data_IF_467202858054
#
_entry.id   IF_467202858054
#
_cell.length_a   1.000
_cell.length_b   1.000
_cell.length_c   1.000
_cell.angle_alpha   90.00
_cell.angle_beta   90.00
_cell.angle_gamma   90.00
#
_symmetry.space_group_name_H-M   'P 1'
#
loop_
_entity.id
_entity.type
_entity.pdbx_description
1 polymer ?
#
# COMPACT_ATOMS: atom_id res chain seq x y z
N UNK A 1 -56.28 -27.33 -30.90
CA UNK A 1 -55.39 -27.70 -31.43
C UNK A 1 -54.19 -26.07 -31.95
N UNK A 2 -52.63 -25.83 -30.93
CA UNK A 2 -51.73 -25.22 -31.35
C UNK A 2 -51.19 -25.21 -32.05
N UNK A 3 -51.31 -24.45 -33.28
CA UNK A 3 -50.53 -24.46 -34.11
C UNK A 3 -49.45 -24.66 -34.01
N UNK A 4 -48.02 -25.30 -34.83
CA UNK A 4 -46.88 -25.28 -34.68
C UNK A 4 -46.24 -23.93 -34.88
N UNK A 5 -46.64 -23.22 -35.83
CA UNK A 5 -46.56 -21.49 -35.89
C UNK A 5 -46.66 -20.45 -34.98
N UNK A 6 -47.34 -21.23 -34.15
CA UNK A 6 -47.66 -20.26 -32.63
C UNK A 6 -46.55 -21.02 -31.83
N UNK A 7 -46.24 -21.70 -31.75
CA UNK A 7 -45.46 -22.60 -30.61
C UNK A 7 -43.53 -22.30 -31.07
N UNK A 8 -43.73 -22.09 -32.47
CA UNK A 8 -42.44 -21.29 -33.18
C UNK A 8 -42.01 -20.17 -32.36
N UNK A 9 -43.24 -19.10 -32.99
CA UNK A 9 -43.56 -17.70 -32.88
C UNK A 9 -42.87 -17.31 -30.88
N UNK A 10 -43.50 -18.29 -30.00
CA UNK A 10 -43.36 -18.18 -28.90
C UNK A 10 -41.88 -18.40 -28.46
N UNK A 11 -41.51 -19.58 -29.30
CA UNK A 11 -39.96 -20.14 -28.80
C UNK A 11 -38.82 -18.93 -29.52
N UNK A 12 -39.41 -18.31 -30.57
CA UNK A 12 -38.46 -16.90 -31.13
C UNK A 12 -38.89 -15.61 -29.88
N UNK A 13 -39.42 -15.54 -29.89
CA UNK A 13 -40.37 -14.21 -28.75
C UNK A 13 -39.63 -14.21 -27.11
N UNK A 14 -39.35 -15.94 -26.95
CA UNK A 14 -38.59 -16.10 -25.68
C UNK A 14 -37.09 -16.23 -25.74
N UNK A 15 -36.61 -16.39 -26.74
CA UNK A 15 -35.18 -15.89 -27.19
C UNK A 15 -34.70 -14.89 -27.66
N UNK A 16 -35.54 -13.94 -28.21
CA UNK A 16 -35.38 -12.61 -28.06
C UNK A 16 -35.21 -11.73 -26.37
N UNK A 17 -35.95 -12.14 -25.96
CA UNK A 17 -36.41 -11.02 -24.73
C UNK A 17 -34.86 -11.85 -23.81
N UNK A 18 -34.54 -13.22 -24.08
CA UNK A 18 -33.32 -13.97 -22.93
C UNK A 18 -31.95 -13.37 -23.67
N UNK A 19 -32.26 -12.78 -25.34
CA UNK A 19 -30.98 -12.45 -25.45
C UNK A 19 -30.71 -10.88 -25.16
N UNK A 20 -31.73 -9.95 -25.29
CA UNK A 20 -31.99 -9.09 -24.83
C UNK A 20 -31.72 -8.52 -23.00
N UNK A 21 -31.96 -9.41 -22.18
CA UNK A 21 -31.97 -9.44 -21.17
C UNK A 21 -30.38 -10.01 -20.77
N UNK A 22 -29.39 -10.81 -21.52
CA UNK A 22 -28.45 -10.95 -21.51
C UNK A 22 -27.18 -9.55 -21.37
N UNK A 23 -27.81 -9.25 -22.95
CA UNK A 23 -27.13 -8.19 -23.60
C UNK A 23 -27.36 -7.15 -22.36
N UNK A 24 -27.88 -7.11 -21.50
CA UNK A 24 -28.61 -5.58 -20.63
C UNK A 24 -27.45 -5.73 -19.25
N UNK A 25 -27.47 -7.30 -18.95
CA UNK A 25 -26.37 -8.01 -17.91
C UNK A 25 -25.40 -7.75 -18.24
N UNK A 26 -24.76 -8.22 -19.54
CA UNK A 26 -23.30 -8.31 -19.95
C UNK A 26 -22.51 -6.28 -19.73
N UNK A 27 -23.79 -5.51 -20.38
CA UNK A 27 -23.04 -3.95 -20.41
C UNK A 27 -23.00 -3.88 -18.79
N UNK A 28 -23.98 -4.00 -17.86
CA UNK A 28 -24.19 -3.59 -16.67
C UNK A 28 -22.80 -4.25 -15.49
N UNK A 29 -22.47 -5.18 -16.01
CA UNK A 29 -21.03 -6.30 -15.76
C UNK A 29 -19.82 -5.96 -15.89
N UNK A 30 -19.91 -5.20 -17.40
CA UNK A 30 -18.77 -4.65 -17.78
C UNK A 30 -18.41 -3.58 -17.28
N UNK A 31 -19.79 -2.67 -16.52
CA UNK A 31 -19.90 -0.76 -16.10
C UNK A 31 -19.11 -1.27 -14.45
N UNK A 32 -19.31 -2.38 -13.87
CA UNK A 32 -19.18 -2.86 -12.59
C UNK A 32 -17.59 -3.30 -12.33
N UNK A 33 -17.48 -4.27 -13.62
CA UNK A 33 -15.89 -4.62 -13.53
C UNK A 33 -14.73 -3.53 -13.60
N UNK A 34 -15.34 -2.52 -14.41
CA UNK A 34 -14.41 -1.23 -14.79
C UNK A 34 -14.37 -0.42 -13.52
N UNK A 35 -15.56 -0.28 -12.88
CA UNK A 35 -15.45 0.59 -11.32
C UNK A 35 -14.19 -0.44 -10.21
N UNK A 36 -14.42 -1.54 -10.41
CA UNK A 36 -13.66 -2.70 -9.67
C UNK A 36 -12.15 -2.45 -10.04
N UNK A 37 -11.79 -2.39 -11.29
CA UNK A 37 -10.81 -2.39 -11.31
C UNK A 37 -9.75 -1.07 -11.57
N UNK A 38 -10.35 0.28 -11.71
CA UNK A 38 -10.26 1.59 -11.05
C UNK A 38 -10.00 1.49 -9.61
N UNK A 39 -10.71 1.15 -9.12
CA UNK A 39 -10.72 1.50 -7.53
C UNK A 39 -9.50 0.17 -6.90
N UNK A 40 -9.08 -0.73 -7.94
CA UNK A 40 -8.10 -2.07 -7.19
C UNK A 40 -6.76 -1.00 -8.02
N UNK A 41 -7.12 0.12 -9.13
CA UNK A 41 -5.67 0.43 -9.74
C UNK A 41 -5.13 1.94 -8.86
N UNK A 42 -6.32 2.60 -8.28
CA UNK A 42 -6.34 3.36 -7.00
C UNK A 42 -5.63 2.73 -6.01
N UNK A 43 -5.74 2.01 -5.79
CA UNK A 43 -5.54 1.39 -4.17
C UNK A 43 -3.88 1.02 -4.12
N UNK A 44 -3.83 0.33 -5.23
CA UNK A 44 -2.25 -0.20 -5.40
C UNK A 44 -1.50 1.46 -5.61
N UNK A 45 -1.59 2.06 -6.33
CA UNK A 45 -0.90 3.47 -6.16
C UNK A 45 -0.99 4.25 -5.17
N UNK A 46 -1.74 3.93 -4.50
CA UNK A 46 -1.74 4.38 -2.77
C UNK A 46 -0.77 3.71 -1.82
N UNK A 47 -0.95 2.85 -2.33
CA UNK A 47 0.37 1.64 -1.61
C UNK A 47 1.45 1.79 -1.74
N UNK A 48 1.62 1.87 -3.05
CA UNK A 48 3.07 2.27 -3.39
C UNK A 48 3.60 3.83 -3.35
N UNK A 49 2.39 4.83 -3.27
CA UNK A 49 2.91 5.84 -2.49
C UNK A 49 3.12 6.01 -1.01
N UNK A 50 2.82 5.16 -0.48
CA UNK A 50 2.53 5.40 1.27
C UNK A 50 4.31 4.50 1.16
N UNK A 51 4.19 3.45 0.36
CA UNK A 51 5.59 3.00 0.84
C UNK A 51 6.99 3.46 0.23
N UNK A 52 7.08 4.50 -0.28
CA UNK A 52 7.78 5.53 -0.89
C UNK A 52 7.85 6.33 -0.37
N UNK A 53 6.66 6.86 0.71
CA UNK A 53 7.13 7.68 1.68
C UNK A 53 7.86 7.27 2.69
N UNK A 54 7.26 6.12 3.41
CA UNK A 54 7.89 5.67 4.01
C UNK A 54 9.35 5.35 4.24
N UNK A 55 9.73 4.83 2.57
CA UNK A 55 11.13 4.64 3.14
C UNK A 55 11.98 5.82 2.99
N UNK A 56 11.32 6.75 2.39
CA UNK A 56 12.30 7.87 2.36
C UNK A 56 12.19 8.84 3.55
N UNK A 57 11.28 8.69 4.29
CA UNK A 57 11.31 9.08 6.12
C UNK A 57 12.04 8.11 6.70
N UNK A 58 12.36 7.09 6.32
CA UNK A 58 13.30 6.47 7.48
C UNK A 58 14.54 6.25 7.23
N UNK A 59 15.60 6.71 5.82
CA UNK A 59 16.01 7.45 5.14
C UNK A 59 17.07 8.51 5.95
N UNK A 60 15.82 9.63 5.95
CA UNK A 60 15.99 10.98 7.03
C UNK A 60 16.26 10.47 8.27
N UNK A 61 15.97 9.59 9.05
CA UNK A 61 15.63 9.31 10.10
C UNK A 61 16.96 8.81 10.08
N UNK A 62 17.07 7.86 9.31
CA UNK A 62 18.55 6.77 9.28
C UNK A 62 20.12 8.49 9.36
N UNK A 63 20.14 9.36 8.37
CA UNK A 63 20.94 10.38 8.46
C UNK A 63 20.78 11.24 9.66
N UNK A 64 19.75 11.13 10.07
CA UNK A 64 19.99 12.35 10.96
C UNK A 64 20.74 11.71 12.32
N UNK A 65 20.86 10.50 12.24
CA UNK A 65 20.99 9.31 13.51
C UNK A 65 23.17 9.37 13.06
N UNK A 66 22.75 8.97 12.03
CA UNK A 66 24.53 8.92 11.54
C UNK A 66 24.87 9.88 11.69
N UNK A 67 24.84 11.10 11.18
CA UNK A 67 25.21 12.54 11.69
C UNK A 67 25.42 12.59 13.01
N UNK A 68 24.56 12.70 14.00
CA UNK A 68 24.19 12.41 15.95
C UNK A 68 25.42 11.68 16.22
N UNK A 69 26.13 10.58 15.54
CA UNK A 69 27.12 9.78 15.94
C UNK A 69 27.99 9.98 15.28
N UNK A 70 28.46 10.52 14.76
CA UNK A 70 29.05 10.92 13.56
C UNK A 70 30.78 11.54 14.52
N UNK A 71 30.51 11.73 15.44
CA UNK A 71 31.99 12.32 16.30
C UNK A 71 32.02 11.23 17.19
N UNK A 72 31.67 9.96 17.24
CA UNK A 72 31.72 8.76 18.00
C UNK A 72 32.97 8.25 17.19
N UNK A 73 34.06 7.96 17.10
CA UNK A 73 34.95 7.43 16.72
C UNK A 73 34.95 5.64 16.70
N UNK A 74 34.95 5.47 17.73
CA UNK A 74 34.80 4.15 18.12
C UNK A 74 33.30 3.44 17.86
N UNK A 75 32.50 3.93 17.38
CA UNK A 75 31.50 3.39 16.66
C UNK A 75 31.28 3.42 15.56
N UNK A 76 30.83 2.18 14.81
CA UNK A 76 30.57 1.63 13.12
C UNK A 76 29.30 1.93 13.26
N UNK A 77 29.26 2.36 12.37
CA UNK A 77 27.43 2.52 11.73
C UNK A 77 26.98 1.60 10.66
N UNK A 78 26.34 1.06 10.50
CA UNK A 78 25.81 0.27 9.50
C UNK A 78 25.47 0.70 8.31
N UNK A 79 25.28 -0.29 7.33
CA UNK A 79 24.76 0.34 6.12
C UNK A 79 22.90 0.96 6.65
N UNK A 80 22.46 1.75 5.64
CA UNK A 80 21.11 2.51 5.82
C UNK A 80 20.25 1.68 5.79
N UNK A 81 18.89 1.76 5.93
CA UNK A 81 17.94 0.92 6.51
C UNK A 81 17.27 0.75 5.39
N UNK A 82 16.90 -1.54 4.97
CA UNK A 82 16.88 -1.63 3.84
C UNK A 82 15.04 -2.14 4.43
N UNK A 83 13.72 -2.30 3.90
CA UNK A 83 12.71 -3.04 4.08
C UNK A 83 13.14 -4.02 4.72
N UNK A 84 12.47 -5.30 5.86
CA UNK A 84 12.34 -5.89 6.37
C UNK A 84 11.42 -6.75 5.37
N UNK A 85 12.05 -8.05 4.97
CA UNK A 85 11.40 -9.03 4.22
C UNK A 85 10.02 -9.87 5.26
N UNK A 86 9.50 -9.57 5.84
CA UNK A 86 9.14 -9.83 7.32
C UNK A 86 7.74 -8.46 7.56
N UNK A 87 8.00 -7.55 7.06
CA UNK A 87 7.36 -6.23 7.59
C UNK A 87 5.75 -6.26 6.93
N UNK A 88 4.99 -6.12 7.74
CA UNK A 88 3.60 -5.56 7.12
C UNK A 88 3.84 -4.46 6.76
N UNK A 89 3.16 -4.13 5.41
CA UNK A 89 2.67 -2.88 5.13
C UNK A 89 1.42 -2.23 5.16
N UNK A 90 0.63 -3.05 5.86
CA UNK A 90 -0.28 -2.51 7.01
C UNK A 90 -0.03 -1.46 7.69
N UNK A 91 1.58 -1.81 8.78
CA UNK A 91 2.11 -1.30 9.90
C UNK A 91 3.12 0.08 9.33
N UNK A 92 2.68 0.52 8.75
CA UNK A 92 4.14 1.24 7.88
C UNK A 92 3.90 2.54 8.64
N UNK A 93 2.29 3.09 8.94
CA UNK A 93 2.40 4.31 9.81
C UNK A 93 2.62 4.53 11.35
N UNK A 94 2.52 3.32 11.60
CA UNK A 94 2.94 2.78 13.04
C UNK A 94 4.34 2.57 13.26
N UNK A 95 5.35 2.04 12.05
CA UNK A 95 6.91 1.84 12.47
C UNK A 95 7.17 3.03 12.14
N UNK A 96 6.81 4.67 11.63
CA UNK A 96 7.19 5.29 11.29
C UNK A 96 6.90 6.36 12.41
N UNK A 97 5.52 6.45 13.30
CA UNK A 97 5.34 6.29 14.93
C UNK A 97 6.53 6.39 15.72
N UNK A 98 6.87 5.34 15.78
CA UNK A 98 8.08 4.61 16.15
C UNK A 98 9.67 5.06 16.51
N UNK A 99 9.80 5.89 15.18
CA UNK A 99 11.02 5.97 14.64
C UNK A 99 11.72 7.45 15.65
N UNK A 100 10.25 8.48 16.05
CA UNK A 100 10.96 9.63 16.92
C UNK A 100 11.36 9.35 17.95
N UNK A 101 10.56 8.04 18.94
CA UNK A 101 10.70 8.24 20.50
C UNK A 101 12.06 7.33 20.31
N UNK A 102 12.52 6.42 19.63
CA UNK A 102 14.04 6.07 19.37
C UNK A 102 15.07 6.86 19.14
N UNK A 103 14.59 7.69 18.45
CA UNK A 103 15.63 8.68 17.82
C UNK A 103 15.98 9.75 18.76
N UNK A 104 15.00 10.24 19.79
CA UNK A 104 15.11 10.80 21.24
C UNK A 104 15.76 10.30 21.83
N UNK A 105 15.91 8.92 22.39
CA UNK A 105 16.71 7.70 23.40
C UNK A 105 18.19 8.21 22.37
N UNK A 106 18.56 8.16 21.29
CA UNK A 106 19.58 8.00 20.81
C UNK A 106 20.61 9.07 20.93
N UNK A 107 19.95 10.43 21.15
CA UNK A 107 19.48 11.57 20.91
C UNK A 107 20.92 11.97 22.64
N UNK A 108 19.82 11.30 23.31
CA UNK A 108 19.96 11.66 24.98
C UNK A 108 21.37 10.50 25.18
N UNK A 109 21.22 9.50 24.61
CA UNK A 109 22.21 8.65 25.08
C UNK A 109 23.56 9.10 24.65
N UNK A 110 23.64 9.74 23.12
CA UNK A 110 24.87 10.79 23.12
C UNK A 110 25.41 11.67 23.98
N UNK A 111 24.10 12.65 23.88
CA UNK A 111 24.62 13.33 25.50
C UNK A 111 24.93 13.25 26.09
N UNK A 112 24.42 12.00 26.82
CA UNK A 112 25.35 11.69 28.28
C UNK A 112 26.84 11.44 28.21
N UNK A 113 26.98 10.97 26.71
CA UNK A 113 28.36 9.80 26.70
C UNK A 113 29.20 11.35 26.58
N UNK A 114 28.88 12.59 25.68
CA UNK A 114 29.33 13.80 25.73
C UNK A 114 29.76 14.64 27.11
N UNK A 115 28.68 14.40 28.06
CA UNK A 115 29.15 14.73 29.12
C UNK A 115 29.68 14.27 30.06
N UNK A 116 29.96 12.97 30.13
CA UNK A 116 30.99 11.77 30.66
C UNK A 116 32.27 12.04 29.82
N UNK A 117 32.59 12.48 28.57
CA UNK A 117 33.76 12.32 28.17
C UNK A 117 34.81 14.07 28.07
N UNK A 118 34.08 14.74 29.09
CA UNK A 118 34.44 16.15 29.94
C UNK A 118 34.80 15.66 31.25
N UNK A 119 35.43 14.70 31.89
CA UNK A 119 36.02 14.48 32.80
C UNK A 119 37.22 13.40 32.24
#
# INVERSE_FOLDING_TARGET
>A
MESAAMHYKEIVGLAGQAAEELRAWEVRRAQELETEIAAAEQAVAEAAHREQRTAQVAHNWWRMAEDNVSRLPWLEVADGPAPAANARGAWLDRYLNELKPIYQELVDSVLSLGWRARR
#
